data_IF_523662491201
#
_entry.id   IF_523662491201
#
_cell.length_a   1.000
_cell.length_b   1.000
_cell.length_c   1.000
_cell.angle_alpha   90.00
_cell.angle_beta   90.00
_cell.angle_gamma   90.00
#
_symmetry.space_group_name_H-M   'P 1'
#
loop_
_entity.id
_entity.type
_entity.pdbx_description
1 polymer ?
#
# COMPACT_ATOMS: atom_id res chain seq x y z
N UNK A 1 11.44 61.18 5.05
CA UNK A 1 12.81 60.97 3.45
C UNK A 1 13.33 59.42 3.84
N UNK A 2 12.55 58.76 2.85
CA UNK A 2 13.35 58.53 1.10
C UNK A 2 14.58 57.35 1.65
N UNK A 3 14.53 56.37 1.03
CA UNK A 3 14.27 55.80 -0.50
C UNK A 3 13.84 54.61 -0.14
N UNK A 4 12.71 53.99 -1.10
CA UNK A 4 12.16 52.93 -1.98
C UNK A 4 13.11 52.83 -2.67
N UNK A 5 13.57 51.01 -3.02
CA UNK A 5 14.11 50.75 -4.24
C UNK A 5 13.72 49.46 -4.74
N UNK A 6 12.97 49.28 -5.56
CA UNK A 6 12.40 48.34 -6.39
C UNK A 6 13.66 48.21 -7.38
N UNK A 7 13.71 46.38 -7.41
CA UNK A 7 14.96 46.14 -8.37
C UNK A 7 14.36 45.34 -9.09
N UNK A 8 13.52 45.18 -9.89
CA UNK A 8 12.98 44.54 -11.05
C UNK A 8 14.26 43.93 -11.96
N UNK A 9 14.01 42.69 -12.07
CA UNK A 9 14.95 41.92 -13.04
C UNK A 9 14.20 40.88 -13.51
N UNK A 10 12.94 41.12 -14.19
CA UNK A 10 12.75 39.70 -15.25
C UNK A 10 13.65 39.79 -16.16
N UNK A 11 14.03 38.52 -16.52
CA UNK A 11 14.25 37.93 -17.40
C UNK A 11 13.81 36.46 -17.52
N UNK A 12 13.62 36.30 -18.85
CA UNK A 12 12.32 35.23 -18.95
C UNK A 12 12.87 33.96 -19.47
N UNK A 13 12.28 32.44 -19.01
CA UNK A 13 12.72 31.61 -19.42
C UNK A 13 10.91 31.04 -19.86
N UNK A 14 10.27 31.65 -21.17
CA UNK A 14 9.77 30.96 -21.76
C UNK A 14 10.03 29.43 -22.21
N UNK A 15 9.33 28.46 -21.17
CA UNK A 15 9.30 27.11 -22.01
C UNK A 15 7.70 26.26 -21.63
N UNK A 16 7.75 26.51 -23.22
CA UNK A 16 6.39 25.69 -23.42
C UNK A 16 5.74 24.68 -22.33
N UNK A 17 4.35 25.54 -22.75
CA UNK A 17 3.29 24.60 -22.03
C UNK A 17 2.93 23.63 -23.28
N UNK A 18 3.35 22.72 -23.52
CA UNK A 18 3.27 21.48 -24.06
C UNK A 18 2.04 20.63 -23.33
N UNK A 19 0.63 20.11 -24.20
CA UNK A 19 -0.40 19.30 -23.58
C UNK A 19 -0.32 18.17 -24.14
N UNK A 20 0.21 17.17 -22.82
CA UNK A 20 0.31 15.76 -22.62
C UNK A 20 -0.80 15.53 -23.01
N UNK A 21 -1.53 15.58 -24.52
CA UNK A 21 -2.21 14.95 -24.88
C UNK A 21 -3.18 13.48 -24.56
N UNK A 22 -4.26 13.60 -23.72
CA UNK A 22 -5.18 12.51 -23.55
C UNK A 22 -5.07 11.08 -24.56
N UNK A 23 -4.40 10.26 -24.47
CA UNK A 23 -4.37 9.17 -24.99
C UNK A 23 -5.84 8.12 -24.83
N UNK A 24 -6.54 8.45 -25.71
CA UNK A 24 -7.61 7.60 -25.28
C UNK A 24 -7.13 6.24 -26.51
N UNK A 25 -7.13 5.22 -25.76
CA UNK A 25 -6.73 4.04 -26.21
C UNK A 25 -7.99 2.93 -26.98
N UNK A 26 -7.71 3.73 -28.04
CA UNK A 26 -8.73 3.14 -29.84
C UNK A 26 -8.76 1.72 -29.29
N UNK A 27 -10.50 1.14 -28.74
CA UNK A 27 -10.47 -0.35 -29.00
C UNK A 27 -10.48 -1.19 -30.53
N UNK A 28 -9.43 -1.06 -31.41
CA UNK A 28 -9.97 -1.42 -32.78
C UNK A 28 -8.65 -1.65 -32.95
N UNK A 29 -8.24 -3.04 -32.91
CA UNK A 29 -7.75 -3.71 -33.75
C UNK A 29 -7.90 -5.00 -34.05
N UNK A 30 -8.93 -5.43 -34.96
CA UNK A 30 -9.56 -6.46 -35.91
C UNK A 30 -8.20 -7.29 -36.49
N UNK A 31 -8.33 -8.34 -36.49
CA UNK A 31 -8.22 -9.78 -37.14
C UNK A 31 -6.60 -10.04 -37.45
N UNK A 32 -6.06 -11.14 -37.36
CA UNK A 32 -7.06 -12.66 -37.89
C UNK A 32 -6.34 -14.34 -37.77
N UNK A 33 -6.96 -14.68 -38.01
CA UNK A 33 -6.64 -16.20 -38.48
C UNK A 33 -5.90 -16.88 -38.43
N UNK A 34 -5.63 -17.54 -37.64
CA UNK A 34 -4.84 -19.09 -37.87
C UNK A 34 -5.84 -20.74 -38.03
N UNK A 35 -6.38 -20.86 -39.04
CA UNK A 35 -7.03 -21.80 -39.21
C UNK A 35 -6.54 -23.34 -38.64
N UNK A 36 -7.23 -24.42 -38.27
CA UNK A 36 -7.14 -25.10 -37.35
C UNK A 36 -6.13 -26.46 -37.46
N UNK A 37 -5.82 -27.62 -36.62
CA UNK A 37 -6.09 -28.74 -36.66
C UNK A 37 -7.04 -29.57 -35.92
N UNK A 38 -7.42 -30.28 -35.81
CA UNK A 38 -8.90 -30.95 -35.20
C UNK A 38 -7.86 -32.63 -34.41
N UNK A 39 -7.75 -32.41 -33.03
CA UNK A 39 -7.56 -33.45 -32.26
C UNK A 39 -9.19 -33.63 -31.60
N UNK A 40 -9.76 -35.13 -31.50
CA UNK A 40 -10.94 -35.34 -30.76
C UNK A 40 -10.68 -35.94 -29.25
N UNK A 41 -11.73 -35.37 -28.33
CA UNK A 41 -11.86 -36.62 -27.56
C UNK A 41 -12.23 -35.50 -26.10
N UNK A 42 -12.97 -35.07 -25.67
CA UNK A 42 -13.69 -35.32 -24.27
C UNK A 42 -14.89 -34.56 -24.30
N UNK A 43 -15.99 -34.90 -23.89
CA UNK A 43 -17.56 -34.44 -23.92
C UNK A 43 -17.71 -33.13 -23.21
N UNK A 44 -18.45 -32.06 -24.32
CA UNK A 44 -19.23 -30.68 -24.16
C UNK A 44 -19.68 -31.00 -22.83
N UNK A 45 -19.37 -30.21 -21.67
CA UNK A 45 -20.67 -30.34 -20.76
C UNK A 45 -20.75 -28.79 -21.36
N UNK A 46 -22.14 -28.15 -21.13
CA UNK A 46 -22.53 -27.08 -21.97
C UNK A 46 -21.49 -25.73 -20.83
N UNK A 47 -21.50 -25.06 -21.87
CA UNK A 47 -20.77 -23.45 -21.13
C UNK A 47 -21.14 -23.23 -20.41
N UNK A 48 -20.61 -23.71 -19.08
CA UNK A 48 -20.70 -22.62 -17.69
C UNK A 48 -20.56 -21.07 -18.23
N UNK A 49 -20.85 -19.97 -18.73
CA UNK A 49 -20.73 -18.87 -18.83
C UNK A 49 -19.74 -17.94 -17.53
N UNK A 50 -18.40 -18.40 -17.90
CA UNK A 50 -17.53 -17.45 -16.43
C UNK A 50 -18.08 -15.77 -16.65
N UNK A 51 -18.70 -15.95 -15.58
CA UNK A 51 -19.18 -14.95 -15.13
C UNK A 51 -17.88 -13.34 -15.08
N UNK A 52 -17.86 -12.51 -15.43
CA UNK A 52 -16.70 -11.79 -14.98
C UNK A 52 -16.83 -11.21 -13.78
N UNK A 53 -16.35 -11.26 -12.98
CA UNK A 53 -16.56 -10.78 -11.66
C UNK A 53 -16.72 -9.19 -11.43
N UNK A 54 -17.65 -8.69 -10.85
CA UNK A 54 -17.76 -7.47 -10.90
C UNK A 54 -17.10 -6.91 -10.08
N UNK A 55 -15.71 -5.74 -10.82
CA UNK A 55 -14.85 -4.66 -10.01
C UNK A 55 -15.02 -4.77 -8.71
N UNK A 56 -14.16 -5.04 -7.95
CA UNK A 56 -14.95 -4.45 -5.75
C UNK A 56 -14.29 -3.02 -6.00
N UNK A 57 -14.97 -2.83 -5.14
CA UNK A 57 -15.40 -1.31 -4.58
C UNK A 57 -14.32 -0.37 -3.99
N UNK A 58 -13.95 0.19 -4.45
CA UNK A 58 -12.59 1.31 -4.84
C UNK A 58 -12.16 1.25 -2.87
N UNK A 59 -12.75 1.83 -1.91
CA UNK A 59 -12.80 1.77 -0.94
C UNK A 59 -12.06 0.59 0.04
N UNK A 60 -12.34 -0.66 -0.51
CA UNK A 60 -12.41 -1.73 -0.26
C UNK A 60 -10.89 -2.04 -0.77
N UNK A 61 -10.78 -2.06 -1.89
CA UNK A 61 -9.16 -2.15 -2.73
C UNK A 61 -8.05 -1.35 -1.57
N UNK A 62 -8.74 0.18 -1.36
CA UNK A 62 -7.90 0.72 -0.78
C UNK A 62 -7.58 0.27 0.77
N UNK A 63 -8.55 -0.51 1.46
CA UNK A 63 -8.71 -0.72 2.44
C UNK A 63 -7.77 -2.11 2.76
N UNK A 64 -7.94 -3.25 1.98
CA UNK A 64 -7.19 -4.39 2.11
C UNK A 64 -5.53 -4.09 1.36
N UNK A 65 -5.49 -3.02 0.76
CA UNK A 65 -3.97 -2.84 0.68
C UNK A 65 -3.30 -2.02 1.86
N UNK A 66 -3.94 -1.32 2.39
CA UNK A 66 -3.88 -0.82 3.96
C UNK A 66 -3.28 -1.58 4.95
N UNK A 67 -4.27 -3.37 4.84
CA UNK A 67 -4.69 -4.23 6.12
C UNK A 67 -3.10 -4.90 5.15
N UNK A 68 -2.83 -4.93 4.36
CA UNK A 68 -1.75 -6.02 3.65
C UNK A 68 -0.46 -4.65 4.45
N UNK A 69 0.19 -3.63 4.25
CA UNK A 69 0.83 -2.91 4.89
C UNK A 69 0.71 -3.05 5.96
N UNK A 70 -0.09 -3.14 7.10
CA UNK A 70 -0.29 -3.29 8.17
C UNK A 70 0.33 -4.63 8.69
N UNK A 71 -0.35 -5.66 8.00
CA UNK A 71 0.50 -7.09 8.19
C UNK A 71 1.73 -6.83 8.07
N UNK A 72 2.44 -6.67 6.95
CA UNK A 72 3.97 -6.44 6.82
C UNK A 72 4.99 -6.00 8.22
N UNK A 73 4.21 -4.51 8.57
CA UNK A 73 4.65 -4.02 9.65
C UNK A 73 4.65 -5.00 11.07
N UNK A 74 3.28 -5.45 11.22
CA UNK A 74 3.29 -6.32 12.30
C UNK A 74 4.62 -7.49 12.49
N UNK A 75 5.01 -8.01 11.29
CA UNK A 75 6.03 -9.22 10.55
C UNK A 75 7.30 -8.75 11.24
N UNK A 76 7.84 -7.44 10.80
CA UNK A 76 8.78 -6.73 10.70
C UNK A 76 9.08 -6.98 12.58
N UNK A 77 8.34 -5.94 13.21
CA UNK A 77 8.13 -6.04 14.45
C UNK A 77 8.24 -7.71 15.45
N UNK A 78 7.84 -8.16 14.77
CA UNK A 78 7.78 -9.88 15.17
C UNK A 78 9.20 -10.15 15.15
N UNK A 79 9.70 -10.26 13.71
CA UNK A 79 11.46 -10.91 13.75
C UNK A 79 12.02 -9.93 14.50
N UNK A 80 11.83 -8.14 14.63
CA UNK A 80 12.62 -8.04 15.55
C UNK A 80 12.57 -8.21 16.83
N UNK A 81 11.59 -8.84 17.32
CA UNK A 81 11.22 -9.29 18.91
C UNK A 81 12.15 -10.51 19.03
N UNK A 82 12.43 -11.49 17.84
CA UNK A 82 12.43 -12.80 17.96
C UNK A 82 13.88 -13.02 18.22
N UNK A 83 14.77 -11.50 16.99
CA UNK A 83 15.97 -11.58 16.80
C UNK A 83 17.09 -11.38 17.81
N UNK A 84 16.31 -10.87 18.82
CA UNK A 84 16.85 -9.53 20.19
C UNK A 84 15.94 -9.81 21.22
N UNK A 85 16.15 -10.59 22.08
CA UNK A 85 15.40 -10.67 23.89
C UNK A 85 15.54 -9.31 24.42
N UNK A 86 16.92 -8.85 24.76
CA UNK A 86 16.59 -7.35 25.53
C UNK A 86 15.84 -6.72 25.19
N UNK A 87 16.31 -6.26 23.34
CA UNK A 87 15.25 -5.54 22.67
C UNK A 87 14.14 -5.31 22.66
N UNK A 88 13.33 -6.86 22.73
CA UNK A 88 12.11 -7.16 22.78
C UNK A 88 11.14 -6.29 23.95
N UNK A 89 11.55 -6.89 24.92
CA UNK A 89 10.47 -5.74 26.04
C UNK A 89 10.36 -4.10 25.27
N UNK A 90 10.93 -3.83 24.54
CA UNK A 90 11.16 -2.49 24.37
C UNK A 90 10.05 -2.40 23.11
N UNK A 91 9.97 -3.19 22.08
CA UNK A 91 9.48 -3.51 21.03
C UNK A 91 7.92 -3.88 21.02
N UNK A 92 7.97 -4.39 22.05
CA UNK A 92 6.70 -5.62 22.24
C UNK A 92 5.12 -4.56 22.17
N UNK A 93 5.25 -3.29 22.87
CA UNK A 93 4.39 -1.99 23.32
C UNK A 93 3.92 -1.77 21.46
N UNK A 94 4.62 -1.21 20.63
CA UNK A 94 4.69 -0.81 18.97
C UNK A 94 3.98 -1.97 18.23
N UNK A 95 4.62 -3.03 18.49
CA UNK A 95 4.06 -4.33 18.10
C UNK A 95 2.56 -4.37 18.27
N UNK A 96 2.21 -4.38 19.55
CA UNK A 96 0.39 -4.38 20.29
C UNK A 96 -0.21 -3.08 19.65
N UNK A 97 0.88 -2.16 19.43
CA UNK A 97 0.16 -1.03 18.80
C UNK A 97 -0.55 -1.33 17.05
N UNK A 98 0.25 -2.11 16.41
CA UNK A 98 0.21 -2.39 15.38
C UNK A 98 -1.00 -3.25 14.84
N UNK A 99 -1.39 -4.44 15.99
CA UNK A 99 -2.24 -5.29 15.59
C UNK A 99 -3.81 -4.65 16.19
N UNK A 100 -3.55 -3.52 17.37
CA UNK A 100 -4.43 -3.25 17.68
C UNK A 100 -5.26 -2.30 16.32
N UNK A 101 -4.63 -1.44 15.55
CA UNK A 101 -4.70 -0.88 14.24
C UNK A 101 -4.83 -1.67 12.95
N UNK A 102 -4.41 -3.13 12.77
CA UNK A 102 -5.14 -4.32 12.59
C UNK A 102 -6.36 -4.64 12.67
N UNK A 103 -6.74 -4.74 13.93
CA UNK A 103 -8.17 -5.16 13.88
C UNK A 103 -9.17 -3.96 14.11
N UNK A 104 -8.86 -3.03 14.28
CA UNK A 104 -9.68 -1.61 14.08
C UNK A 104 -9.84 -1.18 12.34
N UNK A 105 -9.02 -1.92 11.48
CA UNK A 105 -9.12 -1.41 9.97
C UNK A 105 -10.02 -2.84 9.48
N UNK A 106 -9.97 -4.47 9.64
CA UNK A 106 -10.51 -4.92 9.77
C UNK A 106 -12.27 -5.00 10.07
N UNK A 107 -12.53 -4.44 10.98
CA UNK A 107 -14.03 -3.57 11.14
C UNK A 107 -14.43 -3.27 9.67
N UNK A 108 -13.68 -2.62 9.32
CA UNK A 108 -14.33 -1.94 8.13
C UNK A 108 -14.27 -2.56 6.67
N UNK A 109 -14.09 -3.78 6.93
CA UNK A 109 -14.05 -4.79 5.32
C UNK A 109 -15.73 -5.09 5.57
N UNK A 110 -16.04 -5.12 3.97
CA UNK A 110 -17.65 -5.59 3.86
C UNK A 110 -17.14 -7.21 4.59
N UNK A 111 -18.63 -8.23 5.23
CA UNK A 111 -18.53 -9.11 5.58
C UNK A 111 -18.31 -10.12 4.50
N UNK A 112 -18.69 -10.05 2.51
CA UNK A 112 -18.15 -10.54 1.66
C UNK A 112 -17.13 -10.34 1.54
N UNK A 113 -16.57 -9.52 1.69
CA UNK A 113 -14.92 -9.04 1.19
C UNK A 113 -14.08 -10.37 1.03
N UNK A 114 -13.41 -10.18 -0.30
CA UNK A 114 -13.03 -11.69 -0.67
C UNK A 114 -11.66 -11.64 0.16
N UNK A 115 -11.41 -12.76 1.04
CA UNK A 115 -10.48 -13.52 1.61
C UNK A 115 -9.46 -13.55 0.50
N UNK A 116 -8.12 -12.67 0.96
CA UNK A 116 -6.70 -12.76 -0.05
C UNK A 116 -6.57 -14.19 0.24
N UNK A 117 -6.54 -15.08 -0.63
CA UNK A 117 -6.33 -16.27 -0.57
C UNK A 117 -4.78 -16.13 -0.05
N UNK A 118 -4.47 -17.42 1.01
CA UNK A 118 -2.99 -17.65 1.57
C UNK A 118 -1.98 -17.78 0.70
N UNK A 119 -1.20 -17.43 0.68
CA UNK A 119 -0.12 -17.34 -0.54
C UNK A 119 0.76 -18.43 -0.09
N UNK A 120 1.05 -19.40 -0.92
CA UNK A 120 1.94 -20.58 -0.53
C UNK A 120 3.36 -19.70 0.01
N UNK A 121 3.63 -20.42 0.81
CA UNK A 121 4.99 -19.64 1.80
C UNK A 121 5.91 -20.04 0.95
N UNK A 122 7.00 -19.71 0.16
CA UNK A 122 7.96 -19.47 -0.86
C UNK A 122 8.83 -20.30 0.97
N UNK A 123 9.89 -21.45 -0.11
CA UNK A 123 11.26 -21.54 1.03
C UNK A 123 11.70 -20.51 1.42
N UNK A 124 12.23 -19.88 2.47
CA UNK A 124 13.14 -18.98 2.74
C UNK A 124 14.01 -19.32 3.22
N UNK A 125 15.22 -19.17 2.63
CA UNK A 125 16.72 -19.81 3.16
C UNK A 125 16.86 -19.09 4.82
N UNK A 126 16.98 -19.85 5.59
CA UNK A 126 16.97 -19.18 6.76
C UNK A 126 18.18 -18.68 7.29
N UNK A 127 18.34 -17.04 6.88
CA UNK A 127 19.20 -16.14 7.17
C UNK A 127 18.22 -14.60 6.70
N UNK A 128 17.13 -14.48 7.45
CA UNK A 128 16.16 -13.54 7.28
C UNK A 128 17.29 -12.24 7.97
N UNK A 129 17.71 -11.36 7.66
CA UNK A 129 18.46 -10.04 8.04
C UNK A 129 18.00 -10.07 9.20
N UNK A 130 19.40 -9.43 10.34
CA UNK A 130 18.54 -8.87 11.61
C UNK A 130 17.83 -7.83 11.72
N UNK A 131 16.52 -7.67 11.95
CA UNK A 131 15.90 -5.91 11.83
C UNK A 131 16.27 -5.01 12.58
N UNK A 132 16.77 -3.90 12.73
CA UNK A 132 17.85 -3.23 13.12
C UNK A 132 16.29 -1.78 13.69
N UNK A 133 16.87 -1.25 14.60
CA UNK A 133 15.89 -0.17 15.34
C UNK A 133 15.95 0.76 14.45
N UNK A 134 16.85 1.19 13.52
CA UNK A 134 17.09 2.58 12.39
C UNK A 134 16.29 1.85 11.09
N UNK A 135 16.08 0.47 10.63
CA UNK A 135 14.83 0.31 10.06
C UNK A 135 13.68 0.45 10.00
N UNK A 136 13.33 -0.32 11.43
CA UNK A 136 12.02 -0.39 12.05
C UNK A 136 11.89 1.27 11.41
N UNK A 137 12.53 2.03 12.19
CA UNK A 137 12.52 3.50 12.42
C UNK A 137 11.64 4.24 10.74
N UNK A 138 12.97 4.13 9.89
CA UNK A 138 12.54 3.75 8.86
C UNK A 138 10.99 3.17 8.30
N UNK A 139 10.89 2.44 8.29
CA UNK A 139 9.45 1.87 7.79
C UNK A 139 8.39 2.17 8.62
N UNK A 140 8.46 2.95 9.55
CA UNK A 140 7.79 3.79 10.11
C UNK A 140 7.21 5.27 9.66
N UNK A 141 8.43 5.56 9.03
CA UNK A 141 7.98 6.82 8.35
C UNK A 141 7.47 6.98 6.88
N UNK A 142 8.04 5.98 6.67
CA UNK A 142 7.23 5.49 4.85
C UNK A 142 6.11 4.77 5.14
N UNK A 143 5.38 4.24 6.37
CA UNK A 143 4.15 3.93 6.90
C UNK A 143 3.15 5.36 6.94
N UNK A 144 3.63 6.28 7.64
CA UNK A 144 2.99 7.62 8.06
C UNK A 144 2.89 8.18 6.35
N UNK A 145 3.42 8.56 5.99
CA UNK A 145 3.61 9.56 4.38
C UNK A 145 2.90 8.25 3.72
N UNK A 146 2.63 7.42 3.45
CA UNK A 146 1.45 6.54 2.70
C UNK A 146 0.75 6.64 3.10
N UNK A 147 -0.09 6.92 4.50
CA UNK A 147 -1.21 7.01 4.82
C UNK A 147 -1.84 8.25 4.68
N UNK A 148 -1.17 9.78 4.45
CA UNK A 148 -1.65 10.47 4.07
C UNK A 148 -1.85 10.52 2.78
N UNK A 149 -1.11 9.94 2.11
CA UNK A 149 -0.94 9.93 0.21
C UNK A 149 -2.47 9.50 0.20
N UNK A 150 -3.18 8.34 0.84
CA UNK A 150 -4.76 7.83 1.13
C UNK A 150 -5.79 8.48 1.72
N UNK A 151 -5.14 9.01 2.27
CA UNK A 151 -6.56 10.62 2.22
C UNK A 151 -6.89 11.05 1.09
N UNK A 152 -6.46 11.22 0.05
CA UNK A 152 -7.02 11.63 -1.24
C UNK A 152 -8.35 10.93 -1.88
N UNK A 153 -8.27 9.62 -1.69
CA UNK A 153 -9.22 8.21 -2.18
C UNK A 153 -9.51 7.61 -1.08
N UNK A 154 -9.81 8.11 -0.05
CA UNK A 154 -10.41 7.38 1.32
C UNK A 154 -11.64 8.23 1.79
N UNK A 155 -12.62 7.43 1.89
CA UNK A 155 -14.35 8.12 2.41
C UNK A 155 -13.85 8.91 3.66
N UNK A 156 -14.68 9.36 4.19
CA UNK A 156 -14.35 10.69 6.08
C UNK A 156 -14.18 9.72 6.80
N UNK A 157 -15.00 8.51 7.13
CA UNK A 157 -14.71 7.70 8.01
C UNK A 157 -13.31 6.91 8.27
N UNK A 158 -13.15 6.12 7.15
CA UNK A 158 -11.64 5.94 6.78
C UNK A 158 -10.86 6.35 6.93
N UNK A 159 -11.15 8.16 6.14
CA UNK A 159 -9.47 9.05 6.45
C UNK A 159 -9.50 9.08 7.62
N UNK A 160 -10.45 9.26 8.91
CA UNK A 160 -10.03 9.62 9.96
C UNK A 160 -9.48 8.36 10.90
N UNK A 161 -9.93 7.53 10.73
CA UNK A 161 -8.58 6.36 10.82
C UNK A 161 -7.61 6.25 10.26
N UNK A 162 -7.13 6.29 9.02
CA UNK A 162 -5.66 6.52 8.70
C UNK A 162 -5.09 7.50 8.60
N UNK A 163 -5.72 9.41 9.61
CA UNK A 163 -4.82 9.95 9.85
C UNK A 163 -4.22 9.00 11.14
N UNK A 164 -5.15 8.81 12.34
CA UNK A 164 -4.88 8.54 13.02
C UNK A 164 -4.07 7.06 13.35
N UNK A 165 -3.69 6.24 12.66
CA UNK A 165 -2.68 5.30 12.34
C UNK A 165 -1.41 6.10 11.75
N UNK A 166 -1.80 7.00 11.05
CA UNK A 166 -0.47 7.62 10.77
C UNK A 166 0.21 8.31 11.55
N UNK A 167 -0.82 9.22 12.27
CA UNK A 167 -0.25 9.88 13.66
C UNK A 167 0.43 8.81 14.65
N UNK A 168 0.28 7.60 14.81
CA UNK A 168 0.51 6.63 15.54
C UNK A 168 2.21 6.43 14.86
N UNK A 169 1.97 6.61 13.32
CA UNK A 169 3.03 5.74 12.99
C UNK A 169 4.55 6.72 13.07
N UNK A 170 3.86 8.00 12.57
CA UNK A 170 4.73 9.17 13.02
C UNK A 170 5.61 9.12 14.08
N UNK A 171 4.42 9.31 15.31
CA UNK A 171 5.00 8.67 16.54
C UNK A 171 6.22 8.04 17.20
N UNK A 172 5.71 6.63 16.34
CA UNK A 172 6.35 5.26 16.95
C UNK A 172 8.25 5.92 16.14
N UNK A 173 7.82 6.40 14.51
CA UNK A 173 8.94 6.65 14.02
C UNK A 173 10.26 8.21 14.96
N UNK A 174 9.98 8.79 15.98
CA UNK A 174 10.58 9.53 16.55
C UNK A 174 10.47 8.95 18.18
N UNK A 175 9.81 7.54 18.24
CA UNK A 175 10.29 6.92 19.88
C UNK A 175 11.41 6.54 19.36
N UNK A 176 11.25 5.14 18.12
CA UNK A 176 12.83 4.68 17.66
C UNK A 176 13.83 5.06 17.67
N UNK A 177 13.81 6.63 17.32
CA UNK A 177 15.03 7.54 16.97
C UNK A 177 15.67 7.76 18.11
N UNK A 178 14.90 7.42 19.38
CA UNK A 178 15.55 7.74 21.08
C UNK A 178 16.13 6.91 21.28
N UNK A 179 15.67 5.66 20.59
CA UNK A 179 16.51 3.95 21.43
C UNK A 179 17.69 3.99 20.62
N UNK A 180 18.53 4.96 20.20
CA UNK A 180 19.98 5.01 19.55
C UNK A 180 21.24 4.59 20.83
#
# INVERSE_FOLDING_TARGET
MTARSDGDLATGISSAISPLISTVISRRALLGASAGLALAGCAASPGTETAVPEPLDPQTVLLTGVIAAKEQMVSLYQQATLSDADLAATLRPFQQRHLAHLVALRRHLPEDAPSAPPGSPAPVASTAPDISVAFLRDAERKAAAARSRQLTDASPVLSQLLCSIGACEALHAAALGRLR
#
